data_IF_903560273610
#
_entry.id   IF_903560273610
#
_cell.length_a   1.000
_cell.length_b   1.000
_cell.length_c   1.000
_cell.angle_alpha   90.00
_cell.angle_beta   90.00
_cell.angle_gamma   90.00
#
_symmetry.space_group_name_H-M   'P 1'
#
loop_
_entity.id
_entity.type
_entity.pdbx_description
1 polymer ?
#
# COMPACT_ATOMS: atom_id res chain seq x y z
N UNK A 1 -3.34 -16.72 -11.54
CA UNK A 1 -2.29 -15.71 -10.97
C UNK A 1 -1.51 -15.63 -12.13
N UNK A 2 -2.19 -14.89 -13.26
CA UNK A 2 -1.78 -14.07 -14.41
C UNK A 2 -2.11 -12.45 -14.61
N UNK A 3 -2.95 -12.15 -14.17
CA UNK A 3 -3.19 -10.46 -14.22
C UNK A 3 -1.99 -9.62 -13.56
N UNK A 4 -1.72 -10.00 -12.45
CA UNK A 4 -0.61 -8.97 -11.84
C UNK A 4 0.71 -8.55 -12.40
N UNK A 5 1.61 -9.76 -13.15
CA UNK A 5 2.31 -9.19 -13.72
C UNK A 5 2.42 -8.27 -15.22
N UNK A 6 0.82 -8.82 -15.89
CA UNK A 6 0.99 -7.53 -16.96
C UNK A 6 0.46 -6.36 -16.81
N UNK A 7 -0.18 -6.19 -15.56
CA UNK A 7 -0.37 -4.72 -15.06
C UNK A 7 0.74 -3.92 -14.45
N UNK A 8 1.42 -4.74 -13.84
CA UNK A 8 2.97 -3.80 -13.27
C UNK A 8 3.58 -3.84 -14.29
N UNK A 9 4.08 -4.75 -15.54
CA UNK A 9 4.60 -4.46 -16.69
C UNK A 9 3.85 -2.83 -17.33
N UNK A 10 2.55 -3.13 -17.42
CA UNK A 10 2.08 -1.51 -18.22
C UNK A 10 2.65 -0.51 -17.00
N UNK A 11 2.71 -0.53 -15.69
CA UNK A 11 2.57 0.38 -15.35
C UNK A 11 3.89 1.21 -15.13
N UNK A 12 5.57 -0.07 -15.54
CA UNK A 12 6.67 0.96 -15.41
C UNK A 12 6.87 1.40 -16.92
N UNK A 13 6.16 0.59 -17.98
CA UNK A 13 6.45 1.24 -19.37
C UNK A 13 5.90 2.31 -19.27
N UNK A 14 4.78 2.67 -18.88
CA UNK A 14 3.73 4.07 -18.66
C UNK A 14 4.82 5.30 -17.36
N UNK A 15 5.21 4.99 -16.69
CA UNK A 15 6.39 5.42 -15.84
C UNK A 15 7.40 5.71 -16.62
N UNK A 16 8.05 5.27 -17.68
CA UNK A 16 9.34 5.69 -18.37
C UNK A 16 8.67 6.31 -19.44
N UNK A 17 7.67 6.18 -20.05
CA UNK A 17 7.29 7.28 -21.25
C UNK A 17 6.85 8.85 -20.84
N UNK A 18 6.11 8.44 -19.22
CA UNK A 18 5.86 10.19 -18.42
C UNK A 18 7.17 10.53 -18.57
N UNK A 19 8.10 10.22 -17.57
CA UNK A 19 9.80 10.32 -17.76
C UNK A 19 10.76 10.65 -18.96
N UNK A 20 10.67 10.10 -19.72
CA UNK A 20 11.03 10.63 -21.29
C UNK A 20 9.96 11.87 -21.78
N UNK A 21 8.85 11.67 -21.38
CA UNK A 21 7.94 12.91 -21.90
C UNK A 21 8.70 14.00 -21.18
N UNK A 22 8.79 14.00 -19.73
CA UNK A 22 9.42 15.13 -19.15
C UNK A 22 10.24 15.32 -19.19
N UNK A 23 11.61 14.79 -20.12
CA UNK A 23 12.59 15.33 -20.64
C UNK A 23 12.61 16.33 -22.07
N UNK A 24 11.31 15.95 -22.36
CA UNK A 24 11.25 16.41 -23.89
C UNK A 24 10.73 17.44 -23.53
N UNK A 25 9.88 18.27 -23.21
CA UNK A 25 8.68 19.41 -22.80
C UNK A 25 9.59 20.46 -22.78
N UNK A 26 10.85 20.52 -22.52
CA UNK A 26 12.07 21.44 -21.96
C UNK A 26 12.42 22.27 -23.18
N UNK A 27 12.31 21.29 -24.43
CA UNK A 27 12.63 21.74 -25.82
C UNK A 27 11.95 21.92 -26.09
N UNK A 28 10.63 21.58 -26.31
CA UNK A 28 9.08 21.71 -26.68
C UNK A 28 8.99 23.38 -26.49
N UNK A 29 9.02 23.71 -25.06
CA UNK A 29 8.88 24.98 -24.57
C UNK A 29 9.91 26.03 -24.83
N UNK A 30 10.97 25.61 -25.04
CA UNK A 30 11.87 26.42 -25.92
C UNK A 30 11.40 26.83 -27.13
N UNK A 31 11.21 26.12 -28.35
CA UNK A 31 10.60 25.68 -29.72
C UNK A 31 9.22 27.09 -29.97
N UNK A 32 8.52 26.48 -28.76
CA UNK A 32 7.02 27.91 -28.78
C UNK A 32 7.30 28.77 -28.48
N UNK A 33 8.49 28.74 -27.17
CA UNK A 33 8.87 30.15 -27.31
C UNK A 33 9.30 31.51 -28.31
N UNK A 34 10.16 30.44 -28.93
CA UNK A 34 11.36 31.39 -30.11
C UNK A 34 9.88 31.37 -31.51
N UNK A 35 8.90 30.30 -31.66
CA UNK A 35 7.76 30.63 -32.34
C UNK A 35 6.53 31.87 -31.67
N UNK A 36 6.60 32.15 -30.62
CA UNK A 36 5.89 32.88 -29.80
C UNK A 36 3.86 32.46 -29.76
N UNK A 37 4.44 30.82 -29.92
CA UNK A 37 3.20 30.16 -29.46
C UNK A 37 2.57 30.15 -27.88
N UNK A 38 2.03 30.99 -27.73
CA UNK A 38 1.50 31.03 -26.59
C UNK A 38 0.18 30.07 -25.96
N UNK A 39 -0.40 28.96 -26.77
CA UNK A 39 -1.06 28.19 -26.47
C UNK A 39 -0.14 26.86 -26.36
N UNK A 40 0.28 26.61 -27.17
CA UNK A 40 1.53 25.69 -27.28
C UNK A 40 2.30 25.55 -26.11
N UNK A 41 2.50 26.80 -25.13
CA UNK A 41 3.34 26.96 -24.27
C UNK A 41 2.54 26.51 -23.00
N UNK A 42 1.41 27.21 -22.62
CA UNK A 42 0.18 26.63 -21.98
C UNK A 42 -0.32 25.28 -21.53
N UNK A 43 -0.26 24.44 -22.75
CA UNK A 43 -1.09 22.85 -22.92
C UNK A 43 0.47 22.43 -22.53
N UNK A 44 1.37 22.46 -22.78
CA UNK A 44 3.03 21.95 -22.36
C UNK A 44 3.48 22.12 -20.73
N UNK A 45 2.53 23.15 -19.97
CA UNK A 45 2.84 23.24 -18.37
C UNK A 45 1.60 22.48 -18.40
N UNK A 46 0.21 22.41 -18.74
CA UNK A 46 -0.62 21.84 -18.29
C UNK A 46 -0.02 20.07 -18.45
N UNK A 47 0.23 20.03 -19.14
CA UNK A 47 0.91 18.45 -19.81
C UNK A 47 1.74 17.71 -18.62
N UNK A 48 3.01 18.84 -18.19
CA UNK A 48 4.05 18.65 -17.27
C UNK A 48 3.10 18.54 -15.80
N UNK A 49 2.33 19.29 -15.82
CA UNK A 49 1.79 19.77 -14.23
C UNK A 49 0.99 17.76 -14.01
N UNK A 50 0.47 17.50 -15.14
CA UNK A 50 -0.71 16.34 -15.31
C UNK A 50 0.39 15.07 -15.24
N UNK A 51 1.66 15.19 -15.77
CA UNK A 51 2.74 13.98 -15.64
C UNK A 51 3.26 13.94 -14.12
N UNK A 52 3.72 15.03 -13.75
CA UNK A 52 4.13 15.11 -12.27
C UNK A 52 2.93 14.65 -11.38
N UNK A 53 1.97 14.77 -11.31
CA UNK A 53 0.58 14.09 -10.58
C UNK A 53 0.56 12.82 -10.91
N UNK A 54 0.70 12.30 -11.84
CA UNK A 54 0.47 11.09 -11.74
C UNK A 54 1.72 10.31 -11.60
N UNK A 55 3.23 10.24 -11.96
CA UNK A 55 4.15 10.31 -10.97
C UNK A 55 3.82 10.35 -9.51
N UNK A 56 3.60 11.16 -9.04
CA UNK A 56 3.87 11.30 -7.54
C UNK A 56 2.66 10.21 -6.79
N UNK A 57 1.95 10.20 -7.52
CA UNK A 57 0.41 9.30 -7.59
C UNK A 57 1.07 7.40 -7.33
N UNK A 58 1.78 7.41 -8.69
CA UNK A 58 2.20 6.45 -8.73
C UNK A 58 3.68 6.13 -7.76
N UNK A 59 4.52 6.50 -7.55
CA UNK A 59 5.45 6.81 -6.55
C UNK A 59 5.18 6.41 -4.79
N UNK A 60 5.64 5.64 -4.29
CA UNK A 60 5.80 5.41 -2.88
C UNK A 60 6.97 6.37 -2.56
N UNK A 61 6.95 6.57 -1.02
CA UNK A 61 7.78 8.12 -0.24
C UNK A 61 9.06 7.60 -0.23
N UNK A 62 9.00 6.20 -1.17
CA UNK A 62 10.67 5.81 -1.43
C UNK A 62 10.90 5.78 -2.56
N UNK A 63 10.15 6.00 -3.74
CA UNK A 63 10.71 6.48 -5.29
C UNK A 63 10.35 4.80 -5.76
N UNK A 64 9.34 3.98 -5.27
CA UNK A 64 9.15 2.44 -5.54
C UNK A 64 7.21 3.15 -6.36
N UNK A 65 7.70 1.82 -7.02
CA UNK A 65 6.09 1.65 -7.87
C UNK A 65 5.47 1.38 -6.64
N UNK A 66 4.35 2.13 -6.19
CA UNK A 66 3.63 1.89 -5.08
C UNK A 66 2.75 0.57 -6.07
N UNK A 67 2.67 -0.47 -4.56
CA UNK A 67 1.81 -1.96 -5.31
C UNK A 67 0.29 -1.28 -5.18
N UNK A 68 -0.52 -1.30 -6.18
CA UNK A 68 -1.97 -1.02 -6.26
C UNK A 68 -2.42 -2.29 -5.02
N UNK A 69 -2.92 -1.27 -3.93
CA UNK A 69 -2.81 -1.45 -2.62
C UNK A 69 -4.50 -2.74 -2.69
N UNK A 70 -3.82 -4.21 -2.51
CA UNK A 70 -4.73 -5.00 -2.75
C UNK A 70 -5.50 -4.74 -1.11
N UNK A 71 -6.81 -4.27 -1.05
CA UNK A 71 -7.32 -3.70 -0.91
C UNK A 71 -7.43 -4.45 0.61
N UNK A 72 -8.24 -5.85 0.03
CA UNK A 72 -8.21 -6.69 1.48
C UNK A 72 -6.91 -7.26 2.22
N UNK A 73 -5.99 -7.23 1.62
CA UNK A 73 -4.56 -7.31 2.17
C UNK A 73 -4.45 -6.51 3.37
N UNK A 74 -4.25 -5.29 2.87
CA UNK A 74 -4.54 -3.85 3.66
C UNK A 74 -4.90 -4.40 4.85
N UNK A 75 -6.39 -4.53 4.76
CA UNK A 75 -7.46 -4.44 5.92
C UNK A 75 -7.05 -5.75 6.79
N UNK A 76 -6.57 -7.08 6.01
CA UNK A 76 -6.14 -7.75 6.84
C UNK A 76 -5.16 -7.48 7.43
N UNK A 77 -4.18 -6.68 7.22
CA UNK A 77 -2.90 -6.60 7.77
C UNK A 77 -3.40 -5.51 9.04
N UNK A 78 -4.39 -4.55 8.82
CA UNK A 78 -4.76 -3.72 9.84
C UNK A 78 -5.46 -4.11 10.71
N UNK A 79 -6.27 -5.05 10.55
CA UNK A 79 -6.77 -6.14 11.41
C UNK A 79 -6.08 -7.22 12.43
N UNK A 80 -4.65 -7.78 12.02
CA UNK A 80 -3.81 -8.48 12.19
C UNK A 80 -2.87 -7.75 13.40
N UNK A 81 -2.47 -6.42 12.50
CA UNK A 81 -1.67 -5.50 13.84
C UNK A 81 -2.57 -5.30 15.19
N UNK A 82 -4.32 -5.12 14.88
CA UNK A 82 -5.05 -4.51 15.99
C UNK A 82 -4.86 -5.73 16.82
N UNK A 83 -5.00 -6.95 16.56
CA UNK A 83 -5.14 -8.27 16.73
C UNK A 83 -3.98 -8.18 18.00
N UNK A 84 -2.36 -8.66 16.88
CA UNK A 84 -1.64 -8.59 18.03
C UNK A 84 -1.50 -7.64 18.93
N UNK A 85 -2.07 -5.96 18.79
CA UNK A 85 -1.84 -5.03 19.84
C UNK A 85 -2.56 -5.42 20.78
N UNK A 86 -3.34 -5.90 20.60
CA UNK A 86 -4.21 -6.19 22.01
C UNK A 86 -3.36 -7.86 22.66
N UNK A 87 -3.40 -8.58 22.03
CA UNK A 87 -2.64 -10.13 22.25
C UNK A 87 -1.53 -9.53 23.50
N UNK A 88 -0.24 -8.56 23.05
CA UNK A 88 0.49 -7.98 23.90
C UNK A 88 -0.23 -6.97 25.25
N UNK A 89 -1.34 -6.41 25.07
CA UNK A 89 -1.81 -5.76 26.60
C UNK A 89 -2.27 -6.81 27.33
N UNK A 90 -3.14 -8.05 26.58
CA UNK A 90 -3.26 -8.96 27.58
C UNK A 90 -2.33 -10.03 28.27
N UNK A 91 -1.18 -10.45 27.49
CA UNK A 91 0.16 -10.91 28.34
C UNK A 91 0.46 -9.88 29.32
N UNK A 92 0.71 -8.75 29.37
CA UNK A 92 1.35 -7.71 30.19
C UNK A 92 -0.24 -7.83 31.60
N UNK A 93 -0.68 -7.55 31.25
CA UNK A 93 -2.17 -7.46 32.64
C UNK A 93 -1.73 -8.26 33.73
N UNK A 94 -2.67 -7.84 34.61
CA UNK A 94 -2.79 -8.36 35.68
C UNK A 94 -3.61 -9.97 35.57
N UNK A 95 -3.24 -10.54 36.63
CA UNK A 95 -4.30 -12.13 36.14
C UNK A 95 -5.72 -11.92 36.59
N UNK A 96 -6.46 -12.48 35.65
CA UNK A 96 -5.93 -13.77 35.07
C UNK A 96 -5.88 -13.70 33.76
N UNK A 97 -5.80 -12.34 33.48
CA UNK A 97 -5.80 -11.71 31.86
C UNK A 97 -4.26 -12.97 30.69
N UNK A 98 -3.05 -12.93 31.62
CA UNK A 98 -2.50 -13.51 30.85
C UNK A 98 -2.60 -15.46 30.83
N UNK A 99 -3.50 -15.71 31.25
CA UNK A 99 -4.20 -17.10 30.98
C UNK A 99 -4.60 -17.02 29.61
N UNK A 100 -5.73 -15.47 29.38
CA UNK A 100 -6.10 -15.46 28.34
C UNK A 100 -5.49 -15.38 27.38
N UNK A 101 -4.52 -14.39 27.44
CA UNK A 101 -3.55 -14.45 26.23
C UNK A 101 -3.13 -15.67 25.58
N UNK A 102 -2.69 -16.65 26.79
CA UNK A 102 -1.75 -17.93 26.73
C UNK A 102 -3.41 -19.32 25.64
N UNK A 103 -4.44 -19.11 25.92
CA UNK A 103 -5.59 -19.74 25.66
C UNK A 103 -5.66 -18.86 24.29
N UNK A 104 -6.15 -17.81 23.62
CA UNK A 104 -6.08 -16.72 22.43
C UNK A 104 -4.81 -17.16 21.51
N UNK A 105 -3.66 -17.12 22.05
CA UNK A 105 -2.27 -17.56 21.31
C UNK A 105 -2.52 -18.97 20.69
N UNK A 106 -2.84 -20.17 21.47
CA UNK A 106 -3.21 -21.34 20.64
C UNK A 106 -3.96 -21.31 20.00
N UNK A 107 -5.82 -20.84 20.28
CA UNK A 107 -7.08 -21.15 19.57
C UNK A 107 -7.23 -19.56 18.40
N UNK A 108 -6.27 -19.20 18.71
CA UNK A 108 -6.55 -17.98 16.88
C UNK A 108 -5.29 -18.46 15.96
N UNK A 109 -5.32 -18.94 14.85
CA UNK A 109 -4.74 -19.10 13.64
C UNK A 109 -4.71 -17.92 12.62
N UNK A 110 -3.73 -17.69 12.15
CA UNK A 110 -3.95 -16.41 11.17
C UNK A 110 -2.80 -16.84 9.89
N UNK A 111 -2.72 -17.87 10.00
CA UNK A 111 -1.45 -18.89 8.49
C UNK A 111 -2.67 -18.95 7.30
N UNK A 112 -2.70 -18.08 5.95
CA UNK A 112 -3.45 -18.32 5.08
C UNK A 112 -4.40 -17.37 4.60
N UNK A 113 -4.61 -16.10 5.63
CA UNK A 113 -4.82 -14.76 5.47
C UNK A 113 -6.04 -14.57 5.86
N UNK A 114 -6.66 -15.60 6.22
CA UNK A 114 -8.01 -15.45 7.27
C UNK A 114 -7.63 -15.63 8.64
N UNK A 115 -8.52 -15.14 9.38
CA UNK A 115 -8.68 -15.57 11.02
C UNK A 115 -9.52 -16.53 11.53
N UNK A 116 -8.92 -18.00 11.72
CA UNK A 116 -9.75 -18.83 12.61
C UNK A 116 -9.66 -18.79 13.85
N UNK A 117 -10.74 -19.13 14.34
CA UNK A 117 -10.61 -19.28 15.91
C UNK A 117 -10.61 -21.02 16.09
N UNK A 118 -10.06 -21.48 16.57
CA UNK A 118 -9.85 -22.93 16.59
C UNK A 118 -9.95 -23.21 18.44
N UNK A 119 -11.20 -23.36 19.37
CA UNK A 119 -11.29 -23.48 20.42
C UNK A 119 -10.26 -24.78 20.58
N UNK A 120 -9.36 -24.53 21.43
CA UNK A 120 -7.91 -25.09 22.64
C UNK A 120 -8.93 -25.93 23.31
N UNK A 121 -8.48 -27.37 23.57
CA UNK A 121 -9.34 -28.57 23.87
C UNK A 121 -9.43 -28.36 25.38
N UNK A 122 -8.58 -27.22 25.57
CA UNK A 122 -8.88 -26.74 27.58
C UNK A 122 -9.21 -25.54 27.38
N UNK A 123 -10.39 -25.19 28.00
CA UNK A 123 -10.83 -23.94 28.60
C UNK A 123 -10.36 -23.60 30.06
N UNK A 124 -9.18 -22.35 30.07
CA UNK A 124 -8.83 -22.05 31.22
C UNK A 124 -9.96 -22.42 32.51
N UNK A 125 -9.16 -22.40 33.71
CA UNK A 125 -10.13 -22.16 35.01
C UNK A 125 -9.58 -20.51 35.26
N UNK A 126 -10.77 -20.02 35.19
CA UNK A 126 -10.50 -18.50 35.39
C UNK A 126 -10.77 -18.43 36.98
N UNK A 127 -9.58 -18.09 37.76
CA UNK A 127 -9.56 -17.16 39.26
C UNK A 127 -9.97 -15.93 39.17
N UNK A 128 -11.39 -15.92 39.11
CA UNK A 128 -11.81 -14.24 38.90
C UNK A 128 -11.52 -13.32 40.29
#
# INVERSE_FOLDING_TARGET
MTQQTRQEAVDKQTIRECERRLSEIPADREAARQAGDIETLDDLEEEEKQINDYLDKARDVRGGSRPLADSQRSMFNSVKQAIDRAMKKIASAQPPLPKLHEHLSKALDSANGVFEYRPAPSVPVWEL
#
